data_IF_297441885032
#
_entry.id   IF_297441885032
#
_cell.length_a   1.000
_cell.length_b   1.000
_cell.length_c   1.000
_cell.angle_alpha   90.00
_cell.angle_beta   90.00
_cell.angle_gamma   90.00
#
_symmetry.space_group_name_H-M   'P 1'
#
loop_
_entity.id
_entity.type
_entity.pdbx_description
1 polymer ?
#
# COMPACT_ATOMS: atom_id res chain seq x y z
N UNK A 1 -9.87 -8.83 -17.44
CA UNK A 1 -11.37 -8.76 -16.83
C UNK A 1 -11.22 -10.11 -15.57
N UNK A 2 -10.20 -11.19 -15.79
CA UNK A 2 -9.94 -11.94 -14.32
C UNK A 2 -9.73 -11.23 -13.49
N UNK A 3 -8.49 -10.73 -13.40
CA UNK A 3 -8.03 -9.33 -12.48
C UNK A 3 -8.58 -9.14 -11.13
N UNK A 4 -9.59 -8.12 -12.25
CA UNK A 4 -10.97 -7.41 -11.67
C UNK A 4 -12.00 -7.91 -10.96
N UNK A 5 -12.37 -8.93 -11.31
CA UNK A 5 -13.18 -10.21 -10.89
C UNK A 5 -12.70 -11.30 -10.18
N UNK A 6 -11.71 -11.81 -10.60
CA UNK A 6 -11.45 -12.72 -9.12
C UNK A 6 -9.89 -13.03 -8.47
N UNK A 7 -9.08 -11.79 -8.31
CA UNK A 7 -8.24 -11.35 -7.48
C UNK A 7 -8.30 -10.41 -6.43
N UNK A 8 -8.70 -8.95 -7.15
CA UNK A 8 -8.91 -7.81 -6.33
C UNK A 8 -10.41 -8.22 -5.68
N UNK A 9 -10.44 -7.83 -4.38
CA UNK A 9 -11.58 -7.44 -3.80
C UNK A 9 -12.91 -6.96 -4.66
N UNK A 10 -14.09 -7.41 -4.30
CA UNK A 10 -15.54 -7.27 -4.66
C UNK A 10 -15.45 -5.60 -4.34
N UNK A 11 -16.39 -5.24 -5.35
CA UNK A 11 -16.37 -3.65 -5.26
C UNK A 11 -15.37 -2.51 -5.02
N UNK A 12 -14.24 -2.98 -5.65
CA UNK A 12 -12.79 -2.80 -5.42
C UNK A 12 -13.16 -1.40 -6.29
N UNK A 13 -13.73 -1.42 -7.67
CA UNK A 13 -13.51 -0.45 -8.52
C UNK A 13 -14.79 0.40 -9.05
N UNK A 14 -16.01 0.13 -7.78
CA UNK A 14 -17.22 0.62 -7.63
C UNK A 14 -16.86 2.22 -7.42
N UNK A 15 -18.09 3.31 -7.60
CA UNK A 15 -18.17 4.45 -7.71
C UNK A 15 -17.92 5.12 -6.23
N UNK A 16 -17.68 4.35 -5.34
CA UNK A 16 -17.29 4.89 -4.09
C UNK A 16 -16.28 4.32 -3.47
N UNK A 17 -15.33 3.44 -4.42
CA UNK A 17 -14.25 3.07 -4.28
C UNK A 17 -14.47 2.92 -2.57
N UNK A 18 -14.72 2.13 -1.50
CA UNK A 18 -15.24 1.50 -0.22
C UNK A 18 -13.65 0.53 -0.28
N UNK A 19 -13.92 -0.36 -0.80
CA UNK A 19 -13.24 -1.49 -0.56
C UNK A 19 -11.73 -0.85 -1.25
N UNK A 20 -11.26 -0.14 -1.30
CA UNK A 20 -10.21 0.98 -1.85
C UNK A 20 -9.65 1.75 -0.90
N UNK A 21 -10.36 2.23 -0.40
CA UNK A 21 -10.58 3.26 0.82
C UNK A 21 -10.51 2.69 2.03
N UNK A 22 -10.85 1.41 2.04
CA UNK A 22 -10.62 0.11 3.42
C UNK A 22 -9.36 -0.12 3.29
N UNK A 23 -8.46 -0.82 1.92
CA UNK A 23 -7.26 -1.03 1.71
C UNK A 23 -6.14 0.02 2.08
N UNK A 24 -6.44 1.52 2.45
CA UNK A 24 -5.79 2.54 2.19
C UNK A 24 -5.47 2.31 3.95
N UNK A 25 -6.46 2.61 4.55
CA UNK A 25 -6.91 2.29 6.11
C UNK A 25 -6.17 0.71 6.81
N UNK A 26 -6.13 -0.06 5.94
CA UNK A 26 -5.21 -1.40 6.34
C UNK A 26 -3.74 -0.91 5.98
N UNK A 27 -3.54 -0.92 4.77
CA UNK A 27 -2.00 -0.59 4.66
C UNK A 27 -1.63 0.78 5.89
N UNK A 28 -2.32 1.58 6.10
CA UNK A 28 -1.47 2.64 7.48
C UNK A 28 -1.48 1.98 8.46
N UNK A 29 -2.43 0.30 8.77
CA UNK A 29 -2.65 0.23 10.55
C UNK A 29 -0.86 -1.22 9.96
N UNK A 30 -0.78 -1.86 8.59
CA UNK A 30 0.61 -2.13 8.66
C UNK A 30 2.00 -1.56 8.52
N UNK A 31 1.29 -0.48 8.46
CA UNK A 31 3.01 0.55 8.31
C UNK A 31 3.09 0.63 9.56
N UNK A 32 2.27 1.11 10.19
CA UNK A 32 2.27 1.18 12.03
C UNK A 32 3.46 0.44 12.81
N UNK A 33 2.33 -1.41 12.49
CA UNK A 33 2.82 -2.16 13.10
C UNK A 33 4.63 -2.73 12.84
N UNK A 34 4.54 -2.47 11.23
CA UNK A 34 6.05 -2.94 10.33
C UNK A 34 6.92 -1.97 10.25
N UNK A 35 7.08 -1.10 10.05
CA UNK A 35 7.72 0.22 10.18
C UNK A 35 7.54 1.41 11.20
N UNK A 36 7.20 1.21 12.81
CA UNK A 36 6.83 1.90 13.35
C UNK A 36 7.27 3.26 13.41
N UNK A 37 8.70 3.39 13.30
CA UNK A 37 9.46 4.49 13.47
C UNK A 37 8.93 5.32 12.07
N UNK A 38 8.82 5.15 11.14
CA UNK A 38 8.21 5.86 9.40
C UNK A 38 7.04 6.29 9.62
N UNK A 39 6.01 5.36 10.62
CA UNK A 39 4.80 5.50 10.82
C UNK A 39 4.66 7.25 11.56
N UNK A 40 5.19 7.10 12.87
CA UNK A 40 5.85 7.95 13.69
C UNK A 40 6.37 9.42 12.75
N UNK A 41 6.89 9.15 12.07
CA UNK A 41 7.68 10.45 10.97
C UNK A 41 6.21 10.95 9.93
N UNK A 42 5.72 10.02 9.76
CA UNK A 42 4.50 10.50 9.08
C UNK A 42 3.38 11.40 9.31
N UNK A 43 2.75 10.80 10.72
CA UNK A 43 2.38 11.32 11.54
C UNK A 43 2.75 12.55 12.10
N UNK A 44 3.88 13.02 12.63
CA UNK A 44 4.55 14.13 13.12
C UNK A 44 4.09 15.10 11.69
N UNK A 45 4.55 15.34 10.69
CA UNK A 45 4.07 15.34 9.25
C UNK A 45 3.18 15.89 8.71
N UNK A 46 2.18 14.96 9.21
CA UNK A 46 0.47 15.41 8.86
C UNK A 46 0.59 14.32 7.18
N UNK A 47 1.54 13.62 7.16
CA UNK A 47 1.24 12.69 5.98
C UNK A 47 0.19 11.87 6.08
N UNK A 48 -0.49 12.24 4.58
CA UNK A 48 -0.92 10.93 4.27
C UNK A 48 -1.13 10.34 3.43
N UNK A 49 -0.66 9.08 3.64
CA UNK A 49 0.08 8.13 2.28
C UNK A 49 -0.62 7.71 1.71
N UNK A 50 -2.35 7.79 1.49
CA UNK A 50 -2.94 7.79 0.64
C UNK A 50 -2.51 8.48 -0.10
N UNK A 51 -2.72 9.51 -0.49
CA UNK A 51 -2.64 10.57 -1.53
C UNK A 51 -1.78 9.69 -2.69
N UNK A 52 -0.78 8.57 -2.26
CA UNK A 52 0.14 8.76 -3.22
C UNK A 52 0.20 7.02 -3.61
N UNK A 53 -0.43 6.32 -2.47
CA UNK A 53 -0.14 4.75 -2.28
C UNK A 53 -1.98 4.34 -2.93
N UNK A 54 -2.70 5.13 -3.34
CA UNK A 54 -4.39 4.79 -3.67
C UNK A 54 -4.28 4.11 -4.93
N UNK A 55 -3.46 5.04 -5.84
CA UNK A 55 -3.02 5.07 -6.97
C UNK A 55 -1.80 3.67 -7.39
N UNK A 56 -0.90 3.55 -6.71
CA UNK A 56 -0.77 1.94 -6.73
C UNK A 56 -1.49 1.27 -6.49
N UNK A 57 -2.34 0.56 -5.72
CA UNK A 57 -3.51 -0.18 -5.77
C UNK A 57 -4.23 -0.35 -6.31
N UNK A 58 -4.85 0.96 -7.31
CA UNK A 58 -5.74 1.24 -8.00
C UNK A 58 -5.33 0.35 -9.63
N UNK A 59 -4.24 0.65 -9.71
CA UNK A 59 -3.08 -0.04 -11.52
C UNK A 59 -2.69 -1.05 -10.60
N UNK A 60 -2.11 -1.89 -9.84
CA UNK A 60 -0.95 -2.49 -9.32
C UNK A 60 0.02 -2.15 -9.45
N UNK A 61 0.38 -0.96 -9.45
CA UNK A 61 2.27 -0.57 -9.83
C UNK A 61 2.64 -0.36 -11.17
N UNK A 62 1.60 -0.25 -12.04
CA UNK A 62 1.84 -0.83 -13.44
C UNK A 62 2.59 1.10 -13.88
N UNK A 63 1.88 1.92 -13.26
CA UNK A 63 2.62 3.25 -13.36
C UNK A 63 3.75 3.62 -12.82
N UNK A 64 3.56 3.03 -11.08
CA UNK A 64 4.50 3.25 -10.52
C UNK A 64 5.72 2.73 -10.19
N UNK A 65 6.00 1.92 -11.07
CA UNK A 65 7.68 0.59 -11.14
C UNK A 65 8.00 0.72 -12.45
N UNK A 66 9.37 0.95 -12.80
CA UNK A 66 9.58 -0.21 -13.38
C UNK A 66 9.18 -1.41 -13.89
N UNK A 67 9.98 -2.25 -15.46
CA UNK A 67 9.33 -3.39 -15.58
C UNK A 67 10.00 -4.20 -15.01
N UNK A 68 11.30 -4.27 -14.27
CA UNK A 68 12.41 -5.21 -14.03
C UNK A 68 11.61 -4.98 -12.14
N UNK A 69 10.95 -4.26 -12.17
CA UNK A 69 10.68 -4.67 -10.49
C UNK A 69 9.15 -5.09 -10.81
N UNK A 70 8.47 -4.82 -11.67
CA UNK A 70 6.88 -4.43 -12.17
C UNK A 70 6.65 -6.18 -12.51
N UNK A 71 7.15 -7.10 -13.51
CA UNK A 71 7.08 -7.96 -13.81
C UNK A 71 7.45 -9.20 -12.66
N UNK A 72 8.38 -9.37 -11.48
CA UNK A 72 8.26 -10.21 -10.60
C UNK A 72 6.92 -9.59 -9.36
N UNK A 73 6.88 -8.76 -9.25
CA UNK A 73 4.99 -8.20 -8.44
C UNK A 73 3.93 -8.72 -8.96
N UNK A 74 4.22 -8.91 -10.49
CA UNK A 74 2.83 -9.17 -11.17
C UNK A 74 2.86 -10.65 -11.10
N UNK A 75 4.00 -11.59 -11.47
CA UNK A 75 4.15 -12.87 -10.53
C UNK A 75 3.56 -13.16 -9.39
N UNK A 76 4.50 -12.30 -8.49
CA UNK A 76 3.78 -12.69 -7.63
C UNK A 76 2.41 -12.78 -7.38
N UNK A 77 1.57 -11.77 -7.55
CA UNK A 77 0.49 -10.93 -6.98
C UNK A 77 -0.41 -12.26 -7.77
N UNK A 78 -0.08 -12.57 -9.41
CA UNK A 78 -0.78 -13.88 -10.02
C UNK A 78 -0.78 -14.78 -9.22
N UNK A 79 -0.14 -15.36 -8.61
CA UNK A 79 -0.27 -16.37 -7.91
C UNK A 79 -0.30 -16.38 -6.17
N UNK A 80 -0.39 -15.03 -5.27
CA UNK A 80 -0.35 -15.65 -4.43
C UNK A 80 -1.51 -14.47 -4.15
N UNK A 81 -1.82 -13.83 -4.82
CA UNK A 81 -3.29 -12.61 -4.45
C UNK A 81 -3.00 -11.24 -3.60
N UNK A 82 -3.87 -10.64 -3.74
CA UNK A 82 -4.41 -9.07 -3.06
C UNK A 82 -2.99 -8.72 -2.10
N UNK A 83 -2.42 -9.47 -1.52
CA UNK A 83 -1.49 -9.60 0.31
C UNK A 83 0.08 -9.00 -0.56
N UNK A 84 -0.14 -9.42 -2.29
CA UNK A 84 1.21 -8.83 -2.56
C UNK A 84 1.81 -7.44 -3.25
N UNK A 85 0.67 -6.83 -2.86
CA UNK A 85 0.23 -5.07 -2.92
C UNK A 85 0.35 -4.74 -1.79
N UNK A 86 0.37 -5.23 -0.86
CA UNK A 86 0.53 -4.68 0.64
C UNK A 86 2.07 -4.97 0.83
N UNK A 87 2.82 -5.81 0.49
CA UNK A 87 3.94 -6.52 1.18
C UNK A 87 4.81 -5.65 0.04
N UNK A 88 4.67 -5.45 -0.90
CA UNK A 88 5.90 -4.25 -2.08
C UNK A 88 5.13 -3.27 -1.63
N UNK A 89 4.10 -2.23 -1.16
CA UNK A 89 4.13 -1.04 -0.71
C UNK A 89 4.88 -0.96 0.32
N UNK A 90 4.58 -1.57 1.51
CA UNK A 90 5.54 -1.85 2.85
C UNK A 90 7.26 -1.88 2.51
N UNK A 91 7.40 -2.88 1.33
CA UNK A 91 8.94 -3.01 1.04
C UNK A 91 9.45 -1.64 0.36
N UNK A 92 8.75 -0.83 -0.23
CA UNK A 92 9.23 0.02 -0.97
C UNK A 92 9.65 1.24 0.16
N UNK A 93 8.35 1.38 1.15
CA UNK A 93 8.47 2.10 2.06
C UNK A 93 9.81 1.95 2.84
N UNK A 94 10.14 0.55 3.16
CA UNK A 94 11.35 0.19 3.97
C UNK A 94 12.24 0.27 3.19
N UNK A 95 12.65 0.10 1.62
CA UNK A 95 13.93 0.21 0.93
C UNK A 95 14.13 1.78 1.10
N UNK A 96 13.32 3.21 1.48
CA UNK A 96 14.04 4.45 1.43
C UNK A 96 13.91 5.32 2.96
N UNK A 97 13.60 4.23 3.80
CA UNK A 97 13.01 4.48 4.99
C UNK A 97 14.08 5.17 5.56
N UNK A 98 15.23 5.01 5.52
CA UNK A 98 16.00 6.23 6.16
C UNK A 98 15.93 7.40 5.07
N UNK A 99 16.14 7.51 3.47
CA UNK A 99 16.21 8.39 3.04
C UNK A 99 15.03 9.83 3.08
N UNK A 100 13.94 9.02 3.71
CA UNK A 100 12.52 9.47 4.50
C UNK A 100 13.20 10.38 5.55
N UNK A 101 13.68 9.17 6.13
CA UNK A 101 13.58 9.81 7.95
C UNK A 101 14.60 11.23 7.81
N UNK A 102 15.06 11.50 7.02
CA UNK A 102 15.80 12.83 6.74
C UNK A 102 15.07 13.72 6.64
N UNK A 103 14.05 13.80 5.99
CA UNK A 103 13.37 14.51 5.75
C UNK A 103 12.09 15.26 6.92
N UNK A 104 12.31 16.71 6.91
CA UNK A 104 11.98 17.17 7.96
C UNK A 104 10.84 18.23 7.65
N UNK A 105 10.41 18.32 6.41
CA UNK A 105 9.63 19.11 6.26
C UNK A 105 8.10 18.29 5.23
N UNK A 106 7.14 18.80 5.05
CA UNK A 106 6.08 17.83 4.92
C UNK A 106 5.46 17.94 3.38
N UNK A 107 5.90 19.17 2.66
CA UNK A 107 6.12 19.39 1.61
C UNK A 107 7.24 18.37 0.60
N UNK A 108 8.16 18.52 1.34
CA UNK A 108 9.62 18.00 0.73
C UNK A 108 8.92 16.68 0.93
N UNK A 109 8.29 16.13 1.87
CA UNK A 109 8.11 14.49 2.00
C UNK A 109 6.98 13.54 0.85
N UNK A 110 6.17 14.96 0.42
CA UNK A 110 5.50 14.32 -0.56
C UNK A 110 5.88 14.28 -1.76
N UNK A 111 7.04 15.52 -2.07
CA UNK A 111 7.33 15.33 -3.36
C UNK A 111 8.40 14.42 -3.33
N UNK A 112 8.99 13.62 -2.22
CA UNK A 112 10.18 12.76 -2.24
C UNK A 112 8.80 11.73 -2.59
N UNK A 113 7.84 11.55 -1.95
CA UNK A 113 7.43 10.16 -1.98
C UNK A 113 6.55 9.96 -3.48
N UNK A 114 6.38 11.16 -4.24
CA UNK A 114 5.74 11.07 -5.75
C UNK A 114 6.53 10.26 -6.55
N UNK A 115 8.23 10.68 -6.67
CA UNK A 115 8.94 10.19 -7.62
C UNK A 115 9.61 9.11 -7.04
N UNK A 116 9.68 8.62 -5.34
CA UNK A 116 10.73 7.78 -5.08
C UNK A 116 11.01 6.67 -5.85
N UNK A 117 10.13 5.95 -5.79
CA UNK A 117 9.58 4.52 -6.54
C UNK A 117 10.12 4.00 -7.91
N UNK A 118 10.30 5.69 -8.78
CA UNK A 118 11.43 5.39 -10.32
C UNK A 118 13.10 5.00 -9.73
N UNK A 119 13.32 5.41 -8.62
CA UNK A 119 14.68 5.54 -7.50
C UNK A 119 15.21 4.08 -7.37
N UNK A 120 14.25 2.86 -7.29
CA UNK A 120 14.41 1.69 -6.92
C UNK A 120 14.93 0.98 -8.11
N UNK A 121 16.39 1.01 -7.56
CA UNK A 121 17.19 0.00 -9.18
C UNK A 121 17.45 -1.38 -8.45
N UNK A 122 17.32 -1.71 -7.22
CA UNK A 122 18.16 -3.07 -6.92
C UNK A 122 16.73 -4.24 -6.73
N UNK A 123 15.95 -4.99 -7.91
CA UNK A 123 15.11 -5.68 -7.63
C UNK A 123 15.06 -6.78 -6.40
N UNK A 124 16.16 -7.48 -6.52
CA UNK A 124 16.72 -8.48 -5.55
C UNK A 124 16.25 -8.07 -4.18
N UNK A 125 16.93 -6.96 -3.90
CA UNK A 125 16.64 -6.51 -2.53
C UNK A 125 15.24 -5.82 -2.33
N UNK A 126 14.69 -5.70 -3.25
CA UNK A 126 13.36 -5.36 -3.23
C UNK A 126 12.24 -6.32 -2.46
N UNK A 127 12.93 -7.39 -3.44
CA UNK A 127 12.31 -8.72 -3.44
C UNK A 127 12.20 -9.18 -2.08
N UNK A 128 13.71 -9.20 -1.66
CA UNK A 128 14.11 -9.41 -0.35
C UNK A 128 13.69 -9.45 0.86
N UNK A 129 13.24 -7.79 1.03
CA UNK A 129 12.66 -7.50 1.49
C UNK A 129 11.07 -7.57 1.86
N UNK A 130 10.35 -7.91 0.85
CA UNK A 130 9.10 -7.62 0.37
C UNK A 130 8.67 -8.95 0.84
N UNK A 131 9.35 -10.31 0.18
CA UNK A 131 9.31 -11.68 1.08
C UNK A 131 9.69 -12.35 2.47
N UNK A 132 10.97 -11.92 2.51
CA UNK A 132 11.28 -12.35 3.81
C UNK A 132 11.22 -11.22 5.32
N UNK A 133 11.63 -9.70 5.09
CA UNK A 133 11.14 -8.62 6.17
C UNK A 133 9.80 -8.42 6.31
N UNK A 134 9.24 -8.41 5.80
CA UNK A 134 7.67 -7.97 5.42
C UNK A 134 7.09 -9.33 6.06
N UNK A 135 7.39 -10.66 6.28
CA UNK A 135 6.43 -11.47 6.22
C UNK A 135 7.17 -11.80 8.41
N UNK A 136 5.94 -12.72 8.60
CA UNK A 136 4.63 -13.01 8.12
C UNK A 136 3.61 -12.19 7.85
N UNK A 137 3.02 -12.46 6.55
CA UNK A 137 2.01 -11.49 6.12
C UNK A 137 0.78 -12.59 5.70
N UNK A 138 0.00 -12.94 6.99
CA UNK A 138 -1.14 -13.89 7.29
C UNK A 138 -1.98 -13.53 6.08
N UNK A 139 -3.23 -14.09 4.75
CA UNK A 139 -4.16 -13.93 4.08
C UNK A 139 -5.41 -13.35 5.29
N UNK A 140 -5.45 -14.30 6.77
CA UNK A 140 -6.73 -14.78 7.41
C UNK A 140 -6.10 -12.98 8.05
N UNK A 141 -5.07 -12.36 8.28
CA UNK A 141 -5.30 -11.43 8.70
C UNK A 141 -5.37 -10.01 8.19
N UNK A 142 -4.87 -9.88 7.29
CA UNK A 142 -5.79 -8.53 6.01
C UNK A 142 -6.84 -8.98 5.66
N UNK A 143 -7.43 -10.17 5.27
CA UNK A 143 -9.45 -9.99 4.94
C UNK A 143 -10.03 -9.48 6.67
N UNK A 144 -9.63 -9.75 7.56
CA UNK A 144 -10.09 -9.63 9.16
C UNK A 144 -9.86 -7.53 9.10
N UNK A 145 -8.83 -7.46 8.85
CA UNK A 145 -8.67 -5.87 8.76
C UNK A 145 -9.48 -5.21 7.72
N UNK A 146 -9.39 -5.98 6.61
CA UNK A 146 -10.42 -5.32 5.42
C UNK A 146 -11.94 -5.12 6.16
N UNK A 147 -12.35 -6.56 6.62
CA UNK A 147 -13.38 -6.10 6.97
C UNK A 147 -14.10 -5.39 7.79
N UNK A 148 -12.94 -5.12 8.78
CA UNK A 148 -13.31 -4.28 10.28
C UNK A 148 -13.42 -2.59 9.63
N UNK A 149 -12.36 -2.15 8.74
CA UNK A 149 -12.65 -0.87 7.99
C UNK A 149 -13.50 -1.04 7.05
N UNK A 150 -14.03 -1.97 6.91
CA UNK A 150 -14.82 -1.71 4.96
C UNK A 150 -16.58 -1.34 6.17
N UNK A 151 -16.70 -2.34 7.60
CA UNK A 151 -17.82 -2.00 8.12
C UNK A 151 -18.00 -0.75 8.87
N UNK A 152 -16.65 0.11 9.01
CA UNK A 152 -16.71 1.23 9.79
C UNK A 152 -16.90 2.16 8.26
N UNK A 153 -16.28 2.23 7.53
CA UNK A 153 -16.47 3.22 6.20
C UNK A 153 -18.22 3.44 5.84
N UNK A 154 -18.76 2.18 5.50
CA UNK A 154 -19.67 2.01 5.45
C UNK A 154 -20.75 2.56 6.49
N UNK A 155 -20.31 2.26 7.61
CA UNK A 155 -21.11 3.25 8.62
C UNK A 155 -20.61 4.80 8.21
N UNK A 156 -19.71 5.31 8.41
CA UNK A 156 -19.93 6.77 8.13
C UNK A 156 -20.04 7.19 6.83
N UNK A 157 -20.47 6.83 5.58
CA UNK A 157 -20.83 7.00 4.27
C UNK A 157 -22.44 7.12 4.91
N UNK A 158 -23.33 6.25 5.34
CA UNK A 158 -24.77 6.40 5.90
C UNK A 158 -24.96 7.52 7.16
N UNK A 159 -24.15 7.54 7.93
CA UNK A 159 -24.46 9.12 8.17
C UNK A 159 -23.98 10.41 7.93
N UNK A 160 -23.38 10.55 6.79
CA UNK A 160 -23.62 11.36 5.60
C UNK A 160 -25.02 11.49 4.73
N UNK A 161 -25.52 10.48 4.62
CA UNK A 161 -26.56 10.43 3.42
C UNK A 161 -28.24 10.58 4.33
N UNK A 162 -27.57 11.17 5.68
CA UNK A 162 -28.66 11.38 6.45
C UNK A 162 -28.85 12.83 6.74
#
# INVERSE_FOLDING_TARGET
>A
VAVVEAIMPQDYYTKNLIASQADQRVLKDFLAEKLPRLAAHFETYGIDVSLVTFNWFMVVFVESLPSDLLLPLWDAFLYEGTKVIFRYALALFKYKEDDILKIHDSTEIYQFLRFFTKTISDSRKLMNIAFNDMNPFPLRLLRNRRALHLERLQGELRELEK
#
